data_IF_555798713643
#
_entry.id   IF_555798713643
#
_cell.length_a   1.000
_cell.length_b   1.000
_cell.length_c   1.000
_cell.angle_alpha   90.00
_cell.angle_beta   90.00
_cell.angle_gamma   90.00
#
_symmetry.space_group_name_H-M   'P 1'
#
loop_
_entity.id
_entity.type
_entity.pdbx_description
1 polymer ?
#
# COMPACT_ATOMS: atom_id res chain seq x y z
N UNK A 1 6.85 0.72 -0.46
CA UNK A 1 6.73 0.17 0.71
C UNK A 1 6.82 -1.12 1.30
N UNK A 2 6.94 -1.68 2.04
CA UNK A 2 7.18 -2.84 2.61
C UNK A 2 6.18 -3.68 3.23
N UNK A 3 6.22 -4.72 2.87
CA UNK A 3 5.01 -6.00 3.73
C UNK A 3 5.86 -6.21 4.83
N UNK A 4 5.08 -5.42 6.13
CA UNK A 4 6.05 -6.20 7.52
C UNK A 4 4.92 -7.39 8.12
N UNK A 5 3.96 -7.85 7.87
CA UNK A 5 3.42 -8.85 8.46
C UNK A 5 2.58 -9.42 7.10
N UNK A 6 1.87 -10.59 7.03
CA UNK A 6 0.62 -11.11 6.48
C UNK A 6 -0.14 -12.18 7.33
N UNK A 7 -1.55 -11.72 6.85
CA UNK A 7 -2.42 -13.31 7.90
C UNK A 7 -3.17 -13.74 6.99
N UNK A 8 -2.90 -15.08 6.82
CA UNK A 8 -3.89 -15.95 5.45
C UNK A 8 -5.18 -16.71 6.67
N UNK A 9 -6.26 -15.62 6.35
CA UNK A 9 -7.37 -16.62 7.11
C UNK A 9 -7.98 -18.05 5.93
N UNK A 10 -7.79 -18.83 6.56
CA UNK A 10 -8.55 -20.38 5.45
C UNK A 10 -8.08 -20.28 4.53
N UNK A 11 -6.50 -20.17 4.56
CA UNK A 11 -5.39 -20.59 3.36
C UNK A 11 -5.57 -19.75 2.26
N UNK A 12 -6.20 -18.16 2.25
CA UNK A 12 -6.72 -17.89 1.33
C UNK A 12 -5.32 -16.81 0.62
N UNK A 13 -4.08 -16.98 1.14
CA UNK A 13 -3.33 -16.91 0.34
C UNK A 13 -2.95 -17.26 -0.20
N UNK A 14 -2.41 -18.93 0.04
CA UNK A 14 -2.04 -19.93 -0.66
C UNK A 14 -3.08 -20.27 -1.86
N UNK A 15 -4.31 -20.15 -1.31
CA UNK A 15 -5.40 -20.26 -2.88
C UNK A 15 -5.21 -19.29 -4.10
N UNK A 16 -4.57 -18.02 -3.33
CA UNK A 16 -4.02 -16.57 -4.48
C UNK A 16 -3.01 -17.28 -5.00
N UNK A 17 -2.01 -17.99 -4.30
CA UNK A 17 -0.50 -18.54 -4.92
C UNK A 17 -0.91 -19.26 -5.83
N UNK A 18 -1.93 -20.74 -5.82
CA UNK A 18 -1.98 -21.47 -6.68
C UNK A 18 -2.69 -21.65 -7.59
N UNK A 19 -3.75 -20.72 -7.60
CA UNK A 19 -4.85 -20.38 -8.25
C UNK A 19 -4.80 -18.92 -9.55
N UNK A 20 -4.26 -17.90 -8.57
CA UNK A 20 -4.34 -16.73 -8.90
C UNK A 20 -3.01 -16.39 -8.78
N UNK A 21 -1.76 -16.77 -9.12
CA UNK A 21 -0.24 -16.49 -8.77
C UNK A 21 0.18 -15.03 -9.51
N UNK A 22 -0.44 -15.10 -10.69
CA UNK A 22 -0.46 -13.51 -11.50
C UNK A 22 -1.42 -12.25 -10.98
N UNK A 23 -2.09 -12.39 -10.17
CA UNK A 23 -3.14 -11.32 -8.92
C UNK A 23 -1.97 -11.26 -8.01
N UNK A 24 -1.36 -12.20 -6.83
CA UNK A 24 -0.94 -12.14 -5.86
C UNK A 24 0.34 -11.38 -6.57
N UNK A 25 1.17 -11.69 -7.62
CA UNK A 25 2.43 -10.45 -7.72
C UNK A 25 2.31 -9.43 -8.12
N UNK A 26 0.89 -9.39 -8.47
CA UNK A 26 0.45 -7.75 -8.82
C UNK A 26 0.03 -7.04 -7.52
N UNK A 27 -0.02 -7.92 -6.38
CA UNK A 27 -0.26 -6.83 -5.42
C UNK A 27 0.74 -6.85 -4.69
N UNK A 28 1.85 -7.53 -4.24
CA UNK A 28 3.12 -7.71 -3.98
C UNK A 28 4.34 -6.58 -4.41
N UNK A 29 4.15 -6.60 -6.07
CA UNK A 29 4.57 -5.76 -6.94
C UNK A 29 3.72 -4.36 -6.24
N UNK A 30 2.67 -4.14 -6.71
CA UNK A 30 1.94 -2.51 -5.90
C UNK A 30 2.62 -2.38 -4.79
N UNK A 31 2.02 -2.59 -3.90
CA UNK A 31 2.79 -2.76 -2.66
C UNK A 31 3.89 -2.21 -2.54
N UNK A 32 5.39 -3.29 -3.24
CA UNK A 32 6.77 -2.71 -3.11
C UNK A 32 7.01 -1.62 -4.04
N UNK A 33 6.67 -0.81 -5.08
CA UNK A 33 6.58 -0.28 -6.04
C UNK A 33 5.75 1.31 -5.88
N UNK A 34 5.52 1.06 -4.09
CA UNK A 34 4.89 2.66 -4.29
C UNK A 34 5.81 3.37 -2.81
N UNK A 35 6.42 4.57 -3.11
CA UNK A 35 7.75 4.99 -2.54
C UNK A 35 6.51 5.91 -2.07
N UNK A 36 6.87 4.99 -0.38
CA UNK A 36 6.32 6.14 0.86
C UNK A 36 6.63 7.30 0.92
N UNK A 37 8.12 7.97 0.99
CA UNK A 37 8.76 9.03 1.53
C UNK A 37 8.04 10.25 0.44
N UNK A 38 7.74 10.05 -0.77
CA UNK A 38 6.81 10.66 -1.55
C UNK A 38 5.96 11.44 -0.63
N UNK A 39 5.10 10.38 0.11
CA UNK A 39 3.47 11.01 0.47
C UNK A 39 3.44 11.55 2.29
N UNK A 40 4.83 12.26 2.20
CA UNK A 40 4.84 12.83 3.47
C UNK A 40 4.14 14.26 3.70
N UNK A 41 3.22 14.48 2.90
CA UNK A 41 2.63 15.77 2.27
C UNK A 41 1.75 16.96 3.06
N UNK A 42 1.17 15.79 4.60
CA UNK A 42 0.54 16.33 5.54
C UNK A 42 0.96 16.89 6.31
N UNK A 43 1.02 18.45 6.81
CA UNK A 43 1.26 19.04 7.75
C UNK A 43 0.70 18.69 8.77
N UNK A 44 1.21 18.36 9.98
CA UNK A 44 -0.07 18.11 10.88
C UNK A 44 -0.27 19.72 11.67
N UNK A 45 -1.30 19.58 12.28
CA UNK A 45 -2.32 20.67 12.53
C UNK A 45 -2.01 20.54 14.19
N UNK A 46 -1.96 19.08 14.64
CA UNK A 46 -2.24 18.84 16.07
C UNK A 46 -1.34 19.59 17.09
N UNK A 47 -1.83 20.47 18.30
CA UNK A 47 -0.86 20.97 19.39
C UNK A 47 0.11 20.35 19.50
N UNK A 48 0.35 19.03 20.06
CA UNK A 48 2.02 18.58 20.50
C UNK A 48 2.98 18.17 19.06
N UNK A 49 2.47 17.78 17.73
CA UNK A 49 3.01 17.65 16.55
C UNK A 49 3.21 18.80 15.80
N UNK A 50 2.92 20.20 15.98
CA UNK A 50 2.39 21.15 14.86
C UNK A 50 3.42 21.26 13.93
N UNK A 51 3.54 21.10 13.12
CA UNK A 51 4.60 21.55 11.63
C UNK A 51 5.27 20.40 11.10
N UNK A 52 4.93 19.04 11.74
CA UNK A 52 6.00 17.69 11.61
C UNK A 52 4.87 17.67 9.76
N UNK A 53 5.52 17.17 9.18
CA UNK A 53 5.32 16.43 7.61
C UNK A 53 4.58 14.67 8.35
N UNK A 54 3.81 14.36 8.24
CA UNK A 54 3.41 13.52 8.43
C UNK A 54 2.92 12.35 7.26
N UNK A 55 2.89 11.13 6.74
CA UNK A 55 2.31 10.81 5.47
C UNK A 55 0.85 11.06 5.73
N UNK A 56 0.41 11.28 4.24
CA UNK A 56 -0.68 11.78 3.78
C UNK A 56 -1.88 10.60 3.75
N UNK A 57 -2.78 10.17 4.09
CA UNK A 57 -3.53 9.19 3.47
C UNK A 57 -4.18 9.03 2.72
N UNK A 58 -4.66 10.24 2.42
CA UNK A 58 -5.19 10.79 1.05
C UNK A 58 -4.36 10.08 -0.24
N UNK A 59 -3.66 11.01 0.03
CA UNK A 59 -2.45 10.88 -1.19
C UNK A 59 -1.81 9.53 -0.90
N UNK A 60 -1.36 8.58 -0.37
CA UNK A 60 -1.51 7.36 -0.31
C UNK A 60 -2.34 6.47 -0.90
N UNK A 61 -3.62 6.55 -0.43
CA UNK A 61 -4.45 5.89 -0.87
C UNK A 61 -5.04 6.01 -2.81
N UNK A 62 -4.92 7.49 -3.11
CA UNK A 62 -4.25 7.89 -4.56
C UNK A 62 -3.92 6.90 -5.55
N UNK A 63 -2.40 6.77 -5.07
CA UNK A 63 -1.28 5.89 -4.97
C UNK A 63 -1.69 4.13 -5.18
N UNK A 64 -2.10 4.19 -4.11
CA UNK A 64 -2.60 2.59 -4.43
C UNK A 64 -3.69 2.10 -5.21
N UNK A 65 -4.87 3.17 -5.63
CA UNK A 65 -5.94 3.44 -6.36
C UNK A 65 -5.24 3.09 -7.88
N UNK A 66 -4.01 4.64 -8.37
CA UNK A 66 -3.49 4.25 -9.03
C UNK A 66 -2.64 2.79 -9.49
N UNK A 67 -1.86 2.61 -8.87
CA UNK A 67 -1.32 1.21 -9.42
C UNK A 67 -1.64 0.38 -9.24
N UNK A 68 -2.83 -0.10 -8.19
CA UNK A 68 -3.89 -1.28 -9.05
C UNK A 68 -4.55 -1.14 -9.95
N UNK A 69 -5.25 -0.18 -10.37
CA UNK A 69 -5.65 0.38 -11.79
C UNK A 69 -4.53 0.16 -12.97
N UNK A 70 -3.04 0.05 -12.94
CA UNK A 70 -2.26 0.21 -13.81
C UNK A 70 -2.41 -1.71 -13.80
N UNK A 71 -2.27 -2.22 -12.94
CA UNK A 71 -1.13 -3.42 -12.49
C UNK A 71 -2.37 -4.39 -12.79
N UNK A 72 -3.57 -4.27 -12.36
CA UNK A 72 -4.65 -5.54 -12.09
C UNK A 72 -5.66 -5.08 -12.63
N UNK A 73 -6.09 -3.74 -13.19
CA UNK A 73 -7.67 -3.43 -14.23
C UNK A 73 -7.45 -4.21 -15.00
#
# INVERSE_FOLDING_TARGET
MKIAHAYSHLNGEEYLIVHHNRLYKGIRDVITGIEASMFMTKVSKEKRKKGNNLFSPIDLNKAFDREFSKKIG
#
